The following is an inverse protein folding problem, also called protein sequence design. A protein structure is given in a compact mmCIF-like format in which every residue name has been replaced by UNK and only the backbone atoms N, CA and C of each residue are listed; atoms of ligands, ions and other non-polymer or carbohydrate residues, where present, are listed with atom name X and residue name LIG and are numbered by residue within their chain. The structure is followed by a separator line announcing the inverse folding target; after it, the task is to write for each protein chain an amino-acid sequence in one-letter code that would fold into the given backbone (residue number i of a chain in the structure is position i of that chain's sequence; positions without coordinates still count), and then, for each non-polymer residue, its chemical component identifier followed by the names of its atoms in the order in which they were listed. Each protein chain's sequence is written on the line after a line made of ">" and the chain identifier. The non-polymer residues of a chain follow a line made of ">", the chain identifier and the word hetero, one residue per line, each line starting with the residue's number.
data_IF_493001459252
#
_entry.id   IF_493001459252
#
_cell.length_a   1.000
_cell.length_b   1.000
_cell.length_c   1.000
_cell.angle_alpha   90.00
_cell.angle_beta   90.00
_cell.angle_gamma   90.00
#
_symmetry.space_group_name_H-M   'P 1'
#
loop_
_entity.id
_entity.type
_entity.pdbx_description
1 polymer ?
#
# COMPACT_ATOMS: atom_id res chain seq x y z
N UNK A 1 0.37 -10.60 30.25
CA UNK A 1 0.80 -11.03 28.72
C UNK A 1 -0.06 -10.21 27.70
N UNK A 2 0.80 -9.01 26.96
CA UNK A 2 -0.31 -7.86 26.45
C UNK A 2 0.05 -8.37 25.11
N UNK A 3 0.90 -8.99 24.38
CA UNK A 3 1.17 -9.30 22.91
C UNK A 3 0.36 -10.66 22.15
N UNK A 4 -0.64 -10.58 21.30
CA UNK A 4 -0.90 -11.49 20.54
C UNK A 4 -0.49 -11.64 19.65
N UNK A 5 0.40 -12.93 19.24
CA UNK A 5 0.79 -13.01 17.52
C UNK A 5 -0.67 -13.12 17.05
N UNK A 6 -0.59 -12.33 15.37
CA UNK A 6 -1.33 -13.06 14.34
C UNK A 6 -1.18 -14.48 13.48
N UNK A 7 -2.55 -14.89 13.40
CA UNK A 7 -2.23 -16.70 12.65
C UNK A 7 -1.67 -16.80 11.40
N UNK A 8 -1.48 -15.31 10.59
CA UNK A 8 -0.77 -15.22 9.70
C UNK A 8 0.01 -14.10 10.25
N UNK A 9 1.60 -14.24 9.61
CA UNK A 9 2.41 -13.59 10.01
C UNK A 9 3.56 -13.51 8.63
N UNK A 10 2.93 -13.39 7.80
CA UNK A 10 3.64 -13.44 6.24
C UNK A 10 4.10 -11.62 6.52
N UNK A 11 5.12 -11.43 6.74
CA UNK A 11 5.72 -9.78 6.80
C UNK A 11 4.41 -8.53 7.22
N UNK A 12 4.15 -8.55 8.06
CA UNK A 12 3.27 -7.86 8.56
C UNK A 12 3.86 -6.51 8.81
N UNK A 13 3.71 -5.59 7.98
CA UNK A 13 4.25 -4.19 8.07
C UNK A 13 3.60 -3.34 8.30
N UNK A 14 2.00 -3.07 7.90
CA UNK A 14 1.24 -1.82 8.44
C UNK A 14 -0.15 -2.49 8.77
N UNK A 15 -0.72 -1.60 9.60
CA UNK A 15 -1.89 -1.41 9.94
C UNK A 15 -2.19 -0.31 10.05
N UNK A 16 -3.90 -0.44 9.66
CA UNK A 16 -5.61 0.76 10.09
C UNK A 16 -6.29 0.48 10.48
N UNK A 17 -6.78 1.26 10.94
CA UNK A 17 -8.10 1.20 11.69
C UNK A 17 -9.53 1.75 11.59
N UNK A 18 -10.22 1.17 11.19
CA UNK A 18 -11.34 1.59 10.52
C UNK A 18 -12.07 2.71 11.38
N UNK A 19 -12.43 3.58 11.38
CA UNK A 19 -13.01 4.97 11.89
C UNK A 19 -13.72 4.22 12.95
N UNK A 20 -15.12 3.71 12.79
CA UNK A 20 -16.14 2.91 13.47
C UNK A 20 -15.28 1.85 14.42
N UNK A 21 -13.87 1.59 14.75
CA UNK A 21 -13.40 0.36 15.55
C UNK A 21 -14.06 -0.70 15.25
N UNK A 22 -14.67 -0.83 14.19
CA UNK A 22 -15.11 -2.32 13.78
C UNK A 22 -14.03 -3.53 13.39
N UNK A 23 -13.26 -3.01 12.62
CA UNK A 23 -11.81 -3.66 11.98
C UNK A 23 -10.61 -3.14 11.84
N UNK A 24 -9.56 -3.74 11.70
CA UNK A 24 -8.11 -3.90 11.54
C UNK A 24 -7.46 -4.05 9.95
N UNK A 25 -7.33 -3.65 9.11
CA UNK A 25 -6.61 -4.48 8.22
C UNK A 25 -5.20 -4.02 8.62
N UNK A 26 -4.84 -5.20 8.20
CA UNK A 26 -3.18 -5.37 8.42
C UNK A 26 -2.67 -5.97 7.25
N UNK A 27 -1.66 -5.22 6.50
CA UNK A 27 -1.06 -5.60 5.71
C UNK A 27 0.85 -6.42 5.28
N UNK A 28 0.36 -7.65 4.74
CA UNK A 28 1.32 -8.67 4.67
C UNK A 28 2.04 -8.33 3.57
N UNK A 29 3.10 -9.38 3.11
CA UNK A 29 3.72 -9.53 1.72
C UNK A 29 3.38 -10.15 0.36
N UNK A 30 1.92 -10.45 0.62
CA UNK A 30 1.03 -10.08 -0.66
C UNK A 30 -0.59 -10.39 -0.80
N UNK A 31 -1.14 -9.59 0.68
CA UNK A 31 -2.36 -9.28 0.94
C UNK A 31 -3.12 -8.85 2.05
N UNK A 32 -3.53 -8.25 2.10
CA UNK A 32 -4.30 -7.41 3.06
C UNK A 32 -5.10 -8.33 4.17
N UNK A 33 -5.09 -8.61 5.38
CA UNK A 33 -6.08 -9.49 6.26
C UNK A 33 -7.14 -7.98 6.83
N UNK A 34 -8.12 -8.58 7.00
CA UNK A 34 -9.39 -7.57 7.54
C UNK A 34 -9.27 -8.44 8.76
N UNK A 35 -9.98 -8.02 10.26
CA UNK A 35 -9.75 -8.55 10.99
C UNK A 35 -11.21 -7.87 11.67
N UNK A 36 -11.63 -8.64 13.00
CA UNK A 36 -12.69 -8.01 13.19
C UNK A 36 -11.92 -7.66 14.77
N UNK A 37 -12.73 -6.55 15.67
CA UNK A 37 -11.33 -5.38 16.13
C UNK A 37 -11.78 -6.09 17.33
N UNK A 38 -12.45 -6.78 17.99
CA UNK A 38 -12.98 -7.41 19.04
C UNK A 38 -12.23 -8.75 19.33
N UNK A 39 -12.34 -9.33 18.48
CA UNK A 39 -12.20 -10.87 19.06
C UNK A 39 -10.45 -11.39 17.87
N UNK A 40 -9.98 -10.17 17.29
CA UNK A 40 -9.67 -10.44 16.37
C UNK A 40 -9.11 -11.32 15.44
N UNK A 41 -10.16 -11.63 14.78
CA UNK A 41 -10.70 -13.30 13.87
C UNK A 41 -10.16 -12.85 12.93
N UNK A 42 -9.76 -13.23 11.76
CA UNK A 42 -9.73 -13.12 10.16
C UNK A 42 -11.12 -13.33 10.10
N UNK A 43 -11.81 -11.84 9.34
CA UNK A 43 -12.96 -11.94 8.34
C UNK A 43 -12.27 -12.33 6.99
N UNK A 44 -11.37 -11.78 6.72
CA UNK A 44 -11.01 -11.88 5.48
C UNK A 44 -9.82 -12.02 5.04
N UNK A 45 -9.37 -12.51 3.82
CA UNK A 45 -7.84 -12.61 2.69
C UNK A 45 -8.24 -11.59 2.10
N UNK A 46 -8.03 -10.56 1.85
CA UNK A 46 -7.76 -9.61 0.12
C UNK A 46 -6.53 -9.75 -0.43
N UNK A 47 -6.14 -10.62 -1.66
CA UNK A 47 -4.89 -10.50 -2.30
C UNK A 47 -4.60 -9.50 -2.48
N UNK A 48 -3.57 -9.30 -2.99
CA UNK A 48 -2.99 -8.15 -3.72
C UNK A 48 -3.02 -8.58 -4.99
N UNK A 49 -3.22 -7.39 -6.02
CA UNK A 49 -3.65 -8.12 -7.44
C UNK A 49 -2.37 -8.08 -8.13
N UNK A 50 -1.52 -7.58 -7.90
CA UNK A 50 -0.06 -7.67 -8.58
C UNK A 50 0.72 -9.02 -7.54
N UNK A 51 1.53 -9.64 -8.49
CA UNK A 51 2.62 -10.59 -8.37
C UNK A 51 3.34 -9.60 -7.67
N UNK A 52 4.23 -10.03 -6.26
CA UNK A 52 5.07 -9.49 -5.68
C UNK A 52 5.31 -8.13 -5.18
N UNK A 53 3.76 -7.46 -4.81
CA UNK A 53 3.57 -6.55 -4.14
C UNK A 53 2.82 -6.94 -2.89
N UNK A 54 4.12 -6.15 -2.11
CA UNK A 54 3.87 -6.27 -0.66
C UNK A 54 2.72 -4.65 -0.41
N UNK A 55 2.28 -4.75 0.57
CA UNK A 55 1.17 -3.93 1.21
C UNK A 55 2.57 -3.29 2.19
N UNK A 56 2.25 -1.85 1.73
CA UNK A 56 3.00 -1.22 2.35
C UNK A 56 2.63 -0.25 3.79
N UNK A 57 1.88 0.64 2.80
CA UNK A 57 0.72 1.60 4.12
C UNK A 57 -0.54 1.06 3.50
N UNK A 58 -2.13 1.46 4.49
CA UNK A 58 -3.13 1.43 4.72
C UNK A 58 -3.93 2.17 5.32
N UNK A 59 -4.51 2.83 4.85
CA UNK A 59 -5.56 3.48 5.48
C UNK A 59 -7.15 3.16 5.10
N UNK A 60 -8.35 3.58 6.05
CA UNK A 60 -9.89 3.05 5.57
C UNK A 60 -10.23 5.01 4.68
N UNK A 61 -10.89 4.74 4.32
CA UNK A 61 -11.97 6.04 4.24
C UNK A 61 -13.33 5.48 4.03
N UNK A 62 -13.72 5.61 4.98
CA UNK A 62 -15.22 5.30 5.10
C UNK A 62 -14.98 3.25 4.90
N UNK A 63 -15.96 3.00 3.80
CA UNK A 63 -15.79 1.01 3.94
C UNK A 63 -14.76 0.76 2.59
N UNK A 64 -13.89 2.01 1.94
CA UNK A 64 -12.61 1.50 1.51
C UNK A 64 -11.46 1.47 1.63
N UNK A 65 -10.85 0.58 1.44
CA UNK A 65 -9.65 0.04 1.97
C UNK A 65 -8.69 0.97 1.41
N UNK A 66 -7.62 2.09 1.17
CA UNK A 66 -7.05 2.26 0.31
C UNK A 66 -5.38 1.87 0.75
N UNK A 67 -4.53 0.99 -0.47
CA UNK A 67 -3.62 0.18 -0.12
C UNK A 67 -2.75 0.38 -0.99
N UNK A 68 -1.66 1.03 -0.46
CA UNK A 68 -0.20 1.53 -0.94
C UNK A 68 0.71 0.11 -1.05
N UNK A 69 1.27 0.00 -2.08
CA UNK A 69 2.18 -1.48 -1.99
C UNK A 69 3.83 -1.22 -2.59
N UNK A 70 4.84 -1.98 -2.06
CA UNK A 70 5.94 -1.75 -2.52
C UNK A 70 6.28 -1.45 -4.18
N UNK A 71 5.50 -1.87 -5.47
CA UNK A 71 5.87 -1.67 -6.39
C UNK A 71 5.23 -0.31 -7.37
N UNK A 72 5.11 1.06 -5.96
CA UNK A 72 4.58 2.08 -6.03
C UNK A 72 3.22 1.87 -7.14
N UNK A 73 2.45 1.09 -6.52
CA UNK A 73 0.83 0.87 -7.26
C UNK A 73 -0.07 1.49 -5.91
N UNK A 74 -1.20 2.56 -6.04
CA UNK A 74 -2.41 2.55 -4.68
C UNK A 74 -3.31 2.16 -5.45
N UNK A 75 -3.89 1.01 -4.15
CA UNK A 75 -4.96 0.37 -5.08
C UNK A 75 -6.24 0.75 -3.99
N UNK A 76 -7.50 0.31 -4.20
CA UNK A 76 -8.88 0.53 -3.37
C UNK A 76 -9.19 -0.33 -3.87
N UNK A 77 -9.83 -0.96 -2.09
CA UNK A 77 -10.68 -1.98 -1.95
C UNK A 77 -11.87 -1.71 -1.29
N UNK A 78 -12.86 -2.00 -2.04
CA UNK A 78 -14.45 -1.59 -1.26
C UNK A 78 -14.78 -3.14 -0.84
N UNK A 79 -15.04 -3.07 0.73
CA UNK A 79 -15.45 -4.11 1.91
C UNK A 79 -16.72 -4.42 1.50
N UNK A 80 -17.75 -3.27 1.34
CA UNK A 80 -19.18 -4.30 1.19
C UNK A 80 -19.17 -4.67 -0.18
N UNK A 81 -18.30 -4.43 -1.73
CA UNK A 81 -18.79 -5.02 -2.89
C UNK A 81 -17.73 -6.43 -2.38
N UNK A 82 -16.86 -6.15 -1.82
CA UNK A 82 -15.90 -7.31 -1.40
C UNK A 82 -14.94 -7.45 -2.52
N UNK A 83 -14.50 -6.72 -3.23
CA UNK A 83 -13.74 -6.50 -4.79
C UNK A 83 -13.18 -5.43 -4.99
N UNK A 84 -12.10 -4.95 -5.38
CA UNK A 84 -11.06 -4.01 -5.68
C UNK A 84 -12.04 -2.99 -6.84
N UNK A 85 -12.37 -1.57 -6.39
CA UNK A 85 -12.76 -0.55 -7.40
C UNK A 85 -12.68 -1.03 -8.61
N UNK A 86 -13.42 -0.72 -9.60
CA UNK A 86 -13.13 -1.21 -11.05
C UNK A 86 -13.67 0.35 -11.92
N UNK A 87 -12.83 0.47 -13.09
CA UNK A 87 -12.83 1.26 -14.11
C UNK A 87 -14.66 1.34 -14.64
N UNK A 88 -15.06 2.57 -14.70
CA UNK A 88 -16.47 2.69 -15.09
C UNK A 88 -16.64 2.49 -16.88
N UNK A 89 -15.12 2.59 -17.24
CA UNK A 89 -14.93 2.43 -18.72
C UNK A 89 -14.64 0.97 -18.88
N UNK A 90 -14.08 0.64 -18.03
CA UNK A 90 -13.87 -1.18 -18.11
C UNK A 90 -13.60 -1.77 -16.69
N UNK A 91 -15.11 -2.17 -16.53
CA UNK A 91 -15.28 -3.01 -15.25
C UNK A 91 -13.58 -4.30 -15.16
N UNK A 92 -13.31 -4.61 -16.14
CA UNK A 92 -12.26 -5.40 -16.11
C UNK A 92 -11.15 -5.42 -15.54
N UNK A 93 -10.79 -3.63 -15.40
CA UNK A 93 -9.56 -2.92 -14.84
C UNK A 93 -9.81 -1.95 -13.48
N UNK A 94 -9.04 -2.63 -12.57
CA UNK A 94 -9.01 -1.83 -11.57
C UNK A 94 -8.67 -0.34 -11.26
N UNK A 95 -9.34 0.60 -10.57
CA UNK A 95 -8.75 1.31 -10.42
C UNK A 95 -7.24 1.94 -9.40
N UNK A 96 -6.19 2.27 -9.99
CA UNK A 96 -5.01 2.19 -9.64
C UNK A 96 -4.54 3.50 -10.09
N UNK A 97 -3.49 3.80 -8.67
CA UNK A 97 -2.96 5.32 -8.74
C UNK A 97 -1.32 4.57 -8.92
N UNK A 98 -0.62 5.16 -9.90
CA UNK A 98 0.84 4.10 -10.55
C UNK A 98 1.62 5.84 -10.34
N UNK A 99 2.48 5.63 -9.27
CA UNK A 99 3.74 6.49 -8.94
C UNK A 99 4.53 6.78 -9.90
N UNK A 100 4.94 8.31 -9.93
CA UNK A 100 6.02 8.51 -10.86
C UNK A 100 6.80 8.04 -10.54
N UNK A 101 8.35 8.25 -11.24
CA UNK A 101 9.79 8.30 -10.26
C UNK A 101 10.22 8.95 -9.18
N UNK A 102 10.61 8.71 -8.35
CA UNK A 102 11.41 9.36 -6.92
C UNK A 102 12.69 9.87 -7.64
N UNK A 103 13.12 10.34 -6.19
CA UNK A 103 14.47 10.72 -6.35
C UNK A 103 15.12 9.66 -5.64
N UNK A 104 16.78 9.05 -6.09
CA UNK A 104 17.59 8.07 -5.91
C UNK A 104 18.32 9.19 -5.88
N UNK A 105 19.88 9.11 -4.70
CA UNK A 105 21.07 9.51 -4.67
C UNK A 105 22.00 8.70 -5.25
N UNK A 106 22.87 9.70 -6.34
CA UNK A 106 23.42 9.12 -6.65
C UNK A 106 24.71 8.64 -5.59
N UNK A 107 25.09 7.19 -5.87
CA UNK A 107 26.24 7.00 -4.78
C UNK A 107 26.96 7.30 -5.38
N UNK A 108 28.52 7.57 -4.78
CA UNK A 108 29.89 8.19 -5.59
C UNK A 108 30.51 6.98 -6.13
N UNK A 109 30.62 5.80 -5.63
CA UNK A 109 30.84 4.84 -6.15
C UNK A 109 30.18 4.08 -7.47
N UNK A 110 29.64 3.96 -7.39
CA UNK A 110 28.63 3.11 -8.73
C UNK A 110 27.72 3.88 -10.00
N UNK A 111 28.26 4.69 -10.08
CA UNK A 111 27.63 5.53 -11.35
C UNK A 111 27.01 4.39 -12.77
N UNK A 112 27.73 3.63 -12.93
CA UNK A 112 27.43 2.59 -13.96
C UNK A 112 26.26 1.84 -13.63
N UNK A 113 25.94 0.77 -12.68
CA UNK A 113 24.76 -0.02 -12.32
C UNK A 113 23.64 0.85 -12.20
N UNK A 114 23.71 1.66 -11.20
CA UNK A 114 22.30 3.06 -10.67
C UNK A 114 22.03 3.36 -11.99
N UNK A 115 22.51 3.97 -13.15
CA UNK A 115 22.16 4.36 -14.24
C UNK A 115 20.76 3.89 -14.27
N UNK A 116 20.95 1.86 -14.79
CA UNK A 116 20.20 1.21 -15.28
C UNK A 116 19.05 0.98 -14.23
N UNK A 117 19.34 0.94 -12.46
CA UNK A 117 18.16 0.72 -11.77
C UNK A 117 17.40 2.03 -11.55
N UNK A 118 18.30 3.47 -11.59
CA UNK A 118 17.11 4.49 -12.23
C UNK A 118 16.45 4.29 -13.37
N UNK A 119 16.49 3.97 -14.06
CA UNK A 119 15.67 3.43 -15.44
C UNK A 119 14.42 2.68 -14.92
N UNK A 120 14.46 1.66 -13.65
CA UNK A 120 13.83 1.07 -13.50
C UNK A 120 13.10 0.79 -12.17
N UNK A 121 13.35 1.91 -11.40
CA UNK A 121 12.65 2.64 -10.25
C UNK A 121 11.51 2.98 -10.09
N UNK A 122 10.85 1.94 -9.49
CA UNK A 122 9.41 2.47 -8.75
C UNK A 122 9.54 2.56 -7.82
N UNK A 123 9.07 3.88 -6.51
CA UNK A 123 9.14 4.02 -5.41
C UNK A 123 7.63 3.17 -4.58
N UNK A 124 8.43 2.65 -3.51
CA UNK A 124 7.24 1.95 -2.49
C UNK A 124 6.08 3.04 -1.42
N UNK A 125 5.26 2.80 -1.60
CA UNK A 125 4.18 3.50 -0.86
C UNK A 125 4.50 3.03 0.90
N UNK A 126 5.49 3.68 1.18
CA UNK A 126 5.23 3.48 2.95
C UNK A 126 4.37 4.53 3.26
N UNK A 127 3.86 5.93 3.14
CA UNK A 127 2.24 6.56 3.30
C UNK A 127 1.51 7.01 2.65
N UNK A 128 0.15 6.57 3.13
CA UNK A 128 -0.60 8.32 2.38
C UNK A 128 -1.41 8.77 2.85
N UNK A 129 -2.12 9.74 3.07
CA UNK A 129 -3.06 10.23 3.96
C UNK A 129 -4.20 11.46 2.92
N UNK A 130 -5.38 11.22 3.15
CA UNK A 130 -6.20 12.01 2.55
C UNK A 130 -6.61 13.09 3.32
N UNK A 131 -7.06 14.48 2.35
CA UNK A 131 -7.01 15.50 2.69
C UNK A 131 -8.44 15.62 3.50
N UNK A 132 -8.54 16.65 4.11
CA UNK A 132 -10.19 16.28 5.01
C UNK A 132 -11.14 16.18 4.30
N UNK A 133 -11.59 16.57 2.88
CA UNK A 133 -12.44 16.33 1.59
C UNK A 133 -12.97 15.16 1.68
N UNK A 134 -11.36 13.76 1.70
CA UNK A 134 -11.23 12.58 1.20
C UNK A 134 -11.01 12.28 -0.02
N UNK A 135 -11.27 13.55 -1.12
CA UNK A 135 -11.24 13.54 -2.56
C UNK A 135 -9.77 13.41 -2.74
N UNK A 136 -8.39 14.08 -2.52
CA UNK A 136 -6.88 14.44 -2.59
C UNK A 136 -6.49 13.74 -1.45
N UNK A 137 -5.37 12.52 -2.31
CA UNK A 137 -4.56 11.98 -1.42
C UNK A 137 -3.33 12.63 -1.49
N UNK A 138 -2.36 12.74 -0.41
CA UNK A 138 -1.44 12.33 -0.48
C UNK A 138 -0.06 11.06 -0.23
N UNK A 139 0.61 11.13 -1.26
CA UNK A 139 1.43 9.57 -0.91
C UNK A 139 2.66 9.89 -1.06
N UNK A 140 3.81 8.99 -0.32
CA UNK A 140 5.41 9.23 0.23
C UNK A 140 5.66 7.50 0.30
N UNK A 141 7.14 8.10 -0.18
CA UNK A 141 7.78 6.68 0.14
C UNK A 141 9.20 6.80 -0.55
N UNK A 142 9.76 5.80 -0.89
CA UNK A 142 11.11 5.89 -1.53
C UNK A 142 11.81 4.39 -1.74
N UNK A 143 12.80 4.04 -2.20
CA UNK A 143 13.37 3.10 -2.49
C UNK A 143 13.03 1.85 -1.84
N UNK A 144 12.85 0.73 -2.70
CA UNK A 144 12.05 -0.80 -1.93
C UNK A 144 13.40 -1.39 -1.70
N UNK A 145 14.57 -1.20 -2.43
CA UNK A 145 15.82 -2.13 -1.58
C UNK A 145 16.85 -1.25 -1.00
N UNK A 146 17.17 -2.15 0.34
CA UNK A 146 17.49 -1.49 1.01
C UNK A 146 18.78 -0.49 1.11
N UNK A 147 19.89 -0.66 -0.28
CA UNK A 147 21.08 -0.42 -0.44
C UNK A 147 21.08 1.02 -1.09
N UNK A 148 19.64 1.51 -1.36
CA UNK A 148 19.30 2.68 -1.80
C UNK A 148 18.31 3.76 -1.15
N UNK A 149 19.45 5.35 -0.92
CA UNK A 149 18.85 6.77 -0.50
C UNK A 149 17.79 7.16 -1.25
N UNK A 150 16.22 7.71 -1.53
CA UNK A 150 15.86 8.04 -1.75
C UNK A 150 14.29 8.42 -1.57
N UNK A 151 13.89 9.76 -2.12
CA UNK A 151 12.63 9.78 -2.18
C UNK A 151 11.36 9.99 -2.64
N UNK A 152 10.07 9.66 -2.83
CA UNK A 152 8.95 10.04 -3.41
C UNK A 152 8.08 10.66 -2.54
N UNK A 153 7.48 12.02 -2.97
CA UNK A 153 6.09 12.21 -3.37
C UNK A 153 5.08 12.80 -3.95
N UNK A 154 3.79 12.54 -3.70
CA UNK A 154 2.47 12.80 -5.21
C UNK A 154 1.52 13.48 -4.32
N UNK A 155 1.18 14.12 -4.86
CA UNK A 155 -0.32 14.30 -4.56
C UNK A 155 -1.16 13.84 -6.01
N UNK A 156 -2.65 12.92 -5.54
CA UNK A 156 -3.66 12.65 -5.99
C UNK A 156 -4.80 13.87 -6.22
N UNK A 157 -5.65 13.78 -7.57
CA UNK A 157 -6.72 14.96 -7.46
C UNK A 157 -7.69 14.47 -8.18
#
# INVERSE_FOLDING_TARGET
>A
RFSRRLSSCQDNVCMAMKNDSSFYAVGCRSFTLLLDSKTLHTIKKIPARFTGCGIRSLSFQDNVITIGTGVGVIMFYDIRAGKYLASSINSSRSVVLNTRRGYVSPDEDSMVNQRIEQAKYTPAIYTHCYDYSGTRLFSAGGPFSANLCGNYAGLWQ
#
